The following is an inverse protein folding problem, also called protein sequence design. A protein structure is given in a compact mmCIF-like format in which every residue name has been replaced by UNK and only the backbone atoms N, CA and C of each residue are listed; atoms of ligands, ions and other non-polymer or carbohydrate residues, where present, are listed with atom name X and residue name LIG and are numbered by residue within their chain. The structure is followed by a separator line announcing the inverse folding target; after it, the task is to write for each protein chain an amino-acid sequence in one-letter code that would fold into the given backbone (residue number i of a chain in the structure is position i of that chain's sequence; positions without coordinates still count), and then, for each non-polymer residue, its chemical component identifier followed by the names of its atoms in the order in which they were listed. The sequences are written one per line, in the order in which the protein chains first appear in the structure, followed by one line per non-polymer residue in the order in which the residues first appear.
data_IF_560670914264
#
_entry.id   IF_560670914264
#
_cell.length_a   1.000
_cell.length_b   1.000
_cell.length_c   1.000
_cell.angle_alpha   90.00
_cell.angle_beta   90.00
_cell.angle_gamma   90.00
#
_symmetry.space_group_name_H-M   'P 1'
#
loop_
_entity.id
_entity.type
_entity.pdbx_description
1 polymer ?
#
# COMPACT_ATOMS: atom_id res chain seq x y z
N UNK A 1 -4.81 6.83 12.86
CA UNK A 1 -6.18 7.35 12.03
C UNK A 1 -5.69 8.76 11.17
N UNK A 2 -4.22 9.61 11.25
CA UNK A 2 -3.53 10.66 11.28
C UNK A 2 -3.10 10.63 9.72
N UNK A 3 -2.63 9.42 9.50
CA UNK A 3 -1.95 9.48 8.10
C UNK A 3 -2.74 9.08 7.21
N UNK A 4 -3.60 8.53 7.08
CA UNK A 4 -4.68 7.64 6.19
C UNK A 4 -5.67 9.71 5.27
N UNK A 5 -5.51 10.44 6.73
CA UNK A 5 -6.08 11.71 6.18
C UNK A 5 -5.01 12.94 5.30
N UNK A 6 -3.75 12.38 5.36
CA UNK A 6 -2.69 12.81 4.53
C UNK A 6 -2.56 12.07 3.37
N UNK A 7 -2.47 11.33 3.40
CA UNK A 7 -2.20 10.23 2.07
C UNK A 7 -3.53 10.39 1.01
N UNK A 8 -4.79 10.58 0.95
CA UNK A 8 -5.47 11.46 -0.05
C UNK A 8 -5.27 12.69 -0.24
N UNK A 9 -4.78 13.85 0.54
CA UNK A 9 -4.57 15.20 -0.63
C UNK A 9 -2.62 15.06 -0.94
N UNK A 10 -2.07 13.63 -0.51
CA UNK A 10 -0.67 13.75 -1.17
C UNK A 10 -1.17 12.83 -2.55
N UNK A 11 -1.88 12.20 -2.18
CA UNK A 11 -2.07 11.15 -3.63
C UNK A 11 -2.80 12.11 -4.96
N UNK A 12 -3.66 13.09 -4.42
CA UNK A 12 -4.13 14.36 -5.41
C UNK A 12 -3.36 15.07 -5.77
N UNK A 13 -1.96 15.35 -4.95
CA UNK A 13 -1.12 16.21 -5.49
C UNK A 13 -0.07 15.74 -6.80
N UNK A 14 0.20 14.66 -6.59
CA UNK A 14 0.87 13.51 -7.60
C UNK A 14 0.34 13.59 -8.63
N UNK A 15 -1.31 12.96 -8.77
CA UNK A 15 -2.52 12.76 -9.72
C UNK A 15 -2.80 13.87 -10.51
N UNK A 16 -2.28 15.59 -10.11
CA UNK A 16 -2.75 16.30 -10.33
C UNK A 16 -1.78 16.34 -11.30
N UNK A 17 -0.56 16.75 -11.22
CA UNK A 17 0.72 17.17 -11.74
C UNK A 17 1.50 16.21 -12.95
N UNK A 18 0.72 14.88 -12.64
CA UNK A 18 1.13 13.86 -13.89
C UNK A 18 0.04 14.27 -14.46
N UNK A 19 -1.10 14.32 -14.81
CA UNK A 19 -2.11 14.98 -15.25
C UNK A 19 -2.13 16.19 -16.22
N UNK A 20 -1.62 17.12 -15.48
CA UNK A 20 -0.88 18.60 -16.06
C UNK A 20 -0.03 18.23 -16.69
N UNK A 21 1.24 17.41 -16.52
CA UNK A 21 1.94 17.18 -17.72
C UNK A 21 1.72 16.53 -18.79
N UNK A 22 0.24 15.86 -18.86
CA UNK A 22 0.20 14.57 -19.94
C UNK A 22 -0.78 15.73 -20.55
N UNK A 23 -1.42 16.81 -20.27
CA UNK A 23 -2.41 17.48 -20.59
C UNK A 23 -1.49 18.33 -21.63
N UNK A 24 -0.37 18.82 -21.27
CA UNK A 24 0.30 19.91 -21.89
C UNK A 24 0.75 19.58 -23.10
N UNK A 25 1.45 18.04 -22.95
CA UNK A 25 2.03 17.11 -24.10
C UNK A 25 0.59 16.81 -25.16
N UNK A 26 -0.25 16.30 -24.76
CA UNK A 26 -1.32 16.21 -25.71
C UNK A 26 -1.61 17.03 -26.32
N UNK A 27 -2.06 18.36 -25.47
CA UNK A 27 -2.16 19.36 -26.39
C UNK A 27 -1.84 19.91 -27.19
N UNK A 28 -0.09 19.84 -27.23
CA UNK A 28 0.98 20.24 -28.33
C UNK A 28 0.59 18.82 -29.42
N UNK A 29 -0.06 17.67 -29.18
CA UNK A 29 -0.30 16.88 -30.38
C UNK A 29 -1.36 16.90 -30.62
N UNK A 30 -2.75 18.38 -31.04
CA UNK A 30 -3.90 18.41 -31.28
C UNK A 30 -4.60 17.52 -31.16
N UNK A 31 -4.37 16.54 -30.06
CA UNK A 31 -5.39 15.36 -29.90
C UNK A 31 -7.08 15.97 -29.38
N UNK A 32 -8.00 15.10 -29.73
CA UNK A 32 -9.46 15.22 -29.39
C UNK A 32 -9.41 15.30 -27.60
N UNK A 33 -10.01 16.52 -27.54
CA UNK A 33 -10.45 17.12 -25.92
C UNK A 33 -11.22 15.67 -24.86
N UNK A 34 -12.17 14.80 -25.39
CA UNK A 34 -12.37 13.86 -25.03
C UNK A 34 -11.24 12.84 -24.48
N UNK A 35 -10.42 12.64 -25.26
CA UNK A 35 -9.34 11.52 -25.48
C UNK A 35 -8.49 11.59 -24.23
N UNK A 36 -8.27 13.37 -24.35
CA UNK A 36 -7.37 13.79 -23.35
C UNK A 36 -8.14 13.97 -22.06
N UNK A 37 -9.12 13.91 -22.00
CA UNK A 37 -9.70 14.24 -20.30
C UNK A 37 -10.16 12.52 -20.21
N UNK A 38 -10.47 11.83 -20.67
CA UNK A 38 -10.74 10.11 -20.55
C UNK A 38 -8.79 9.61 -20.06
N UNK A 39 -7.77 9.73 -20.29
CA UNK A 39 -6.65 9.76 -20.65
C UNK A 39 -6.01 10.41 -18.94
N UNK A 40 -6.39 11.94 -18.79
CA UNK A 40 -6.08 12.14 -17.32
C UNK A 40 -6.83 11.76 -16.09
N UNK A 41 -8.07 11.04 -16.72
CA UNK A 41 -9.02 10.48 -15.29
C UNK A 41 -7.87 8.80 -15.45
N UNK A 42 -7.79 8.15 -16.35
CA UNK A 42 -7.14 6.75 -15.88
C UNK A 42 -6.00 7.13 -15.90
N UNK A 43 -5.45 8.01 -15.65
CA UNK A 43 -4.20 8.49 -14.87
C UNK A 43 -3.89 8.70 -13.32
N UNK A 44 -5.36 9.97 -13.66
CA UNK A 44 -5.80 10.02 -11.71
C UNK A 44 -5.81 9.18 -10.95
N UNK A 45 -6.54 7.93 -11.52
CA UNK A 45 -6.92 7.05 -11.03
C UNK A 45 -6.23 5.83 -10.73
N UNK A 46 -5.13 5.88 -11.60
CA UNK A 46 -3.90 4.17 -11.60
C UNK A 46 -3.24 5.26 -10.27
N UNK A 47 -2.66 6.48 -10.63
CA UNK A 47 -1.74 6.61 -9.59
C UNK A 47 -2.47 6.83 -8.46
N UNK A 48 -3.42 7.85 -8.05
CA UNK A 48 -4.23 7.28 -6.96
C UNK A 48 -4.16 5.96 -6.09
N UNK A 49 -4.45 5.16 -6.99
CA UNK A 49 -4.50 3.58 -6.67
C UNK A 49 -2.79 2.82 -6.48
N UNK A 50 -2.27 3.17 -7.46
CA UNK A 50 -1.15 2.88 -7.12
C UNK A 50 -0.15 3.32 -5.48
N UNK A 51 -0.44 4.79 -5.43
CA UNK A 51 0.22 5.54 -4.24
C UNK A 51 -0.28 4.37 -2.66
N UNK A 52 -1.86 4.40 -3.04
CA UNK A 52 -2.54 3.22 -1.73
C UNK A 52 -2.04 2.25 -1.51
N UNK A 53 -1.64 1.62 -2.47
CA UNK A 53 -1.23 0.45 -2.78
C UNK A 53 0.61 0.16 -1.82
N UNK A 54 0.91 1.28 -2.57
CA UNK A 54 2.63 1.51 -2.22
C UNK A 54 2.52 1.73 -0.52
N UNK A 55 1.72 2.69 0.01
CA UNK A 55 1.60 3.04 1.21
C UNK A 55 1.14 1.64 2.76
N UNK A 56 0.01 1.07 1.09
CA UNK A 56 -0.24 -0.01 2.25
C UNK A 56 0.45 -0.97 2.39
N UNK A 57 1.57 -1.00 1.69
CA UNK A 57 2.86 -1.64 1.15
C UNK A 57 3.83 -1.67 2.29
N UNK A 58 3.47 -0.34 2.64
CA UNK A 58 4.95 0.16 2.98
C UNK A 58 4.60 0.41 4.99
N UNK A 59 3.01 0.36 5.13
CA UNK A 59 2.37 0.68 6.60
C UNK A 59 2.80 -0.76 7.13
N UNK A 60 2.50 -1.73 5.78
CA UNK A 60 2.72 -3.41 6.58
C UNK A 60 3.99 -3.92 7.47
N UNK A 61 4.01 -3.73 7.84
CA UNK A 61 4.52 -4.51 9.76
C UNK A 61 4.85 -6.02 9.58
N UNK A 62 5.53 -6.64 9.39
CA UNK A 62 5.57 -8.35 9.40
C UNK A 62 6.25 -8.36 10.37
N UNK A 63 5.29 -9.32 11.58
CA UNK A 63 5.61 -9.83 12.98
C UNK A 63 6.15 -11.38 12.34
N UNK A 64 7.49 -11.66 13.52
CA UNK A 64 7.55 -13.01 12.79
C UNK A 64 8.15 -13.94 14.52
N UNK A 65 7.24 -14.90 14.57
CA UNK A 65 7.90 -15.63 15.95
C UNK A 65 9.46 -15.77 15.59
N UNK A 66 10.29 -15.36 17.40
CA UNK A 66 11.48 -15.39 17.64
C UNK A 66 12.00 -16.60 17.89
N UNK A 67 11.12 -17.67 17.81
CA UNK A 67 11.47 -18.77 18.61
C UNK A 67 12.45 -19.25 17.10
N UNK A 68 13.72 -20.05 17.57
CA UNK A 68 14.44 -20.79 16.74
C UNK A 68 13.76 -22.24 15.83
N UNK A 69 13.75 -22.22 14.99
CA UNK A 69 13.37 -23.21 14.25
C UNK A 69 11.38 -22.77 13.61
N UNK A 70 11.00 -21.83 13.93
CA UNK A 70 9.59 -20.92 13.75
C UNK A 70 9.95 -20.50 12.47
N UNK A 71 8.59 -20.70 11.05
CA UNK A 71 8.41 -19.88 10.59
C UNK A 71 7.34 -19.42 10.49
N UNK A 72 6.90 -19.25 11.30
CA UNK A 72 5.70 -18.60 11.48
C UNK A 72 5.52 -16.79 11.30
N UNK A 73 5.06 -16.31 9.85
CA UNK A 73 5.34 -14.82 9.64
C UNK A 73 3.74 -14.69 9.45
N UNK A 74 3.57 -13.25 9.49
CA UNK A 74 2.03 -12.69 9.71
C UNK A 74 2.38 -11.40 9.09
N UNK A 75 1.91 -10.79 8.42
CA UNK A 75 1.91 -9.50 7.29
C UNK A 75 0.47 -8.88 7.88
N UNK A 76 0.77 -8.17 8.69
CA UNK A 76 -0.90 -7.04 8.84
C UNK A 76 -0.20 -5.54 8.12
N UNK A 77 -1.53 -5.51 7.69
CA UNK A 77 -1.40 -4.35 6.24
C UNK A 77 -2.03 -2.67 7.20
N UNK A 78 -2.51 -3.00 8.68
CA UNK A 78 -2.69 -1.27 8.94
C UNK A 78 -2.53 -1.79 10.83
N UNK A 79 -1.58 -1.07 10.70
CA UNK A 79 -0.81 -1.68 12.58
C UNK A 79 -1.35 -0.04 12.98
N UNK A 80 -2.46 -0.65 13.57
CA UNK A 80 -2.66 0.20 15.14
C UNK A 80 -2.04 -0.31 15.80
N UNK A 81 -1.20 0.03 17.28
CA UNK A 81 -0.36 -0.05 18.06
C UNK A 81 -0.99 -1.36 18.85
N UNK A 82 -2.36 -1.41 19.05
CA UNK A 82 -3.31 -2.25 19.80
C UNK A 82 -3.35 -3.35 19.07
N UNK A 83 -3.40 -3.64 17.70
CA UNK A 83 -3.55 -5.00 16.87
C UNK A 83 -2.47 -5.10 16.64
N UNK A 84 -1.13 -4.86 16.55
CA UNK A 84 0.28 -4.79 16.40
C UNK A 84 0.43 -5.55 18.00
N UNK A 85 0.07 -5.25 19.17
CA UNK A 85 0.06 -6.25 20.50
C UNK A 85 -0.55 -7.37 20.42
N UNK A 86 -1.80 -7.33 19.87
CA UNK A 86 -2.94 -8.74 19.82
C UNK A 86 -2.45 -9.71 18.38
N UNK A 87 -1.55 -9.12 17.89
CA UNK A 87 -0.89 -10.29 16.85
C UNK A 87 0.19 -10.99 17.12
N UNK A 88 1.13 -9.90 18.19
CA UNK A 88 2.30 -10.27 18.95
C UNK A 88 1.53 -11.71 20.17
N UNK A 89 0.44 -11.36 20.97
CA UNK A 89 -0.12 -12.13 21.79
C UNK A 89 -0.42 -13.50 20.99
N UNK A 90 -1.32 -13.36 19.60
CA UNK A 90 -1.80 -14.85 19.24
C UNK A 90 -0.74 -14.91 18.93
N UNK A 91 0.81 -14.73 17.83
CA UNK A 91 1.68 -15.39 17.53
C UNK A 91 2.42 -15.83 18.59
N UNK A 92 2.42 -15.49 20.19
CA UNK A 92 3.18 -15.86 20.89
C UNK A 92 2.01 -17.51 21.93
N UNK A 93 0.78 -17.15 21.48
CA UNK A 93 -0.09 -18.29 22.14
C UNK A 93 -0.12 -19.23 21.01
N UNK A 94 0.67 -19.07 19.57
CA UNK A 94 0.42 -20.12 18.60
C UNK A 94 0.48 -21.29 19.53
N UNK A 95 0.44 -22.49 19.05
CA UNK A 95 1.21 -23.79 19.96
C UNK A 95 2.46 -24.14 18.99
N UNK A 96 3.37 -23.46 19.77
CA UNK A 96 5.00 -24.56 19.19
C UNK A 96 4.33 -25.81 19.37
N UNK A 97 4.61 -26.63 18.69
CA UNK A 97 4.74 -28.09 18.31
C UNK A 97 3.90 -28.53 17.00
N UNK A 98 4.07 -28.26 16.00
CA UNK A 98 4.42 -29.83 15.11
C UNK A 98 4.84 -29.21 13.47
N UNK A 99 6.00 -29.78 13.24
CA UNK A 99 7.37 -29.70 11.80
C UNK A 99 8.35 -29.13 12.08
N UNK A 100 9.31 -29.45 13.08
CA UNK A 100 10.55 -29.98 12.70
C UNK A 100 10.83 -31.67 12.67
N UNK A 101 10.48 -32.34 11.35
CA UNK A 101 11.67 -33.35 11.24
C UNK A 101 13.05 -32.25 10.06
N UNK A 102 14.15 -31.93 11.10
CA UNK A 102 15.10 -31.71 10.18
C UNK A 102 16.34 -32.93 9.26
N UNK A 103 16.28 -33.04 8.04
CA UNK A 103 17.57 -33.54 7.59
C UNK A 103 18.94 -32.99 8.16
#
# INVERSE_FOLDING_TARGET
MKLHRLLFPAAATVGAGVAVSYAVRLHACKVPAMDIAACVLALFATVTAAVHHLFEAATATTHRCRVDGCDFRVRIRTSDPGESRRWQEAAASHPAHTLTPRP
#
